data_IF_606738522888
#
_entry.id   IF_606738522888
#
_cell.length_a   1.000
_cell.length_b   1.000
_cell.length_c   1.000
_cell.angle_alpha   90.00
_cell.angle_beta   90.00
_cell.angle_gamma   90.00
#
_symmetry.space_group_name_H-M   'P 1'
#
loop_
_entity.id
_entity.type
_entity.pdbx_description
1 polymer ?
#
# COMPACT_ATOMS: atom_id res chain seq x y z
N UNK A 1 10.91 -16.64 -11.38
CA UNK A 1 9.85 -16.28 -11.23
C UNK A 1 10.03 -14.18 -10.74
N UNK A 2 9.53 -13.69 -11.23
CA UNK A 2 9.98 -12.59 -10.56
C UNK A 2 9.14 -12.26 -9.17
N UNK A 3 9.69 -12.35 -7.92
CA UNK A 3 9.07 -11.98 -6.89
C UNK A 3 8.95 -10.72 -6.83
N UNK A 4 7.46 -10.47 -7.34
CA UNK A 4 7.63 -8.78 -7.23
C UNK A 4 7.22 -8.31 -5.85
N UNK A 5 7.95 -7.44 -5.41
CA UNK A 5 7.17 -6.94 -3.72
C UNK A 5 5.97 -6.04 -4.10
N UNK A 6 6.22 -5.49 -4.65
CA UNK A 6 4.48 -4.38 -5.04
C UNK A 6 3.16 -5.23 -5.21
N UNK A 7 3.24 -6.73 -5.07
CA UNK A 7 2.09 -7.89 -5.42
C UNK A 7 1.91 -8.44 -3.54
N UNK A 8 3.17 -8.40 -3.26
CA UNK A 8 3.05 -8.42 -1.42
C UNK A 8 2.26 -7.34 -1.21
N UNK A 9 3.21 -6.01 -1.41
CA UNK A 9 2.59 -4.73 -1.04
C UNK A 9 1.27 -4.54 -1.15
N UNK A 10 0.86 -4.50 -2.60
CA UNK A 10 -1.00 -4.56 -2.68
C UNK A 10 -1.78 -5.10 -2.00
N UNK A 11 -1.33 -6.81 -1.52
CA UNK A 11 -2.16 -7.03 -0.53
C UNK A 11 -2.01 -6.78 1.29
N UNK A 12 -1.20 -5.83 1.28
CA UNK A 12 -1.36 -5.38 2.38
C UNK A 12 -1.00 -3.57 2.32
N UNK A 13 -1.23 -2.92 1.18
CA UNK A 13 -1.40 -1.42 0.66
C UNK A 13 -2.58 -1.63 0.15
N UNK A 14 -3.89 -1.13 0.72
CA UNK A 14 -5.03 0.08 0.29
C UNK A 14 -4.71 1.52 1.15
N UNK A 15 -4.65 2.34 0.31
CA UNK A 15 -5.94 2.65 -1.15
C UNK A 15 -5.58 2.91 -2.77
N UNK A 16 -5.52 2.33 -3.33
CA UNK A 16 -5.66 2.74 -4.79
C UNK A 16 -6.60 2.05 -6.00
N UNK A 17 -7.91 1.60 -5.59
CA UNK A 17 -8.93 1.48 -6.49
C UNK A 17 -10.45 2.02 -5.82
N UNK A 18 -10.98 3.53 -6.85
CA UNK A 18 -11.57 2.84 -8.20
C UNK A 18 -12.54 4.02 -8.21
N UNK A 19 -12.78 4.19 -10.21
CA UNK A 19 -13.95 4.75 -10.73
C UNK A 19 -14.12 4.93 -12.07
N UNK A 20 -14.77 5.14 -12.88
CA UNK A 20 -15.53 5.35 -14.44
C UNK A 20 -15.28 6.82 -14.70
N UNK A 21 -15.06 7.38 -15.87
CA UNK A 21 -14.83 7.93 -17.21
C UNK A 21 -13.30 8.29 -16.79
N UNK A 22 -13.17 9.37 -16.09
CA UNK A 22 -12.47 9.82 -16.02
C UNK A 22 -11.64 9.72 -14.63
N UNK A 23 -11.93 9.20 -13.85
CA UNK A 23 -11.36 8.51 -12.56
C UNK A 23 -10.43 7.04 -12.90
N UNK A 24 -10.87 6.46 -13.72
CA UNK A 24 -10.46 4.93 -14.43
C UNK A 24 -9.04 5.41 -15.29
N UNK A 25 -9.23 6.30 -15.90
CA UNK A 25 -8.26 6.21 -16.87
C UNK A 25 -6.80 6.96 -15.77
N UNK A 26 -7.48 7.97 -14.81
CA UNK A 26 -6.25 8.15 -13.82
C UNK A 26 -6.11 7.98 -12.49
N UNK A 27 -6.72 6.77 -12.39
CA UNK A 27 -6.57 5.48 -11.49
C UNK A 27 -5.39 4.50 -11.32
N UNK A 28 -5.63 4.18 -12.70
CA UNK A 28 -5.15 3.13 -13.54
C UNK A 28 -3.43 3.38 -13.96
N UNK A 29 -3.80 4.99 -13.97
CA UNK A 29 -2.45 5.29 -14.00
C UNK A 29 -1.54 5.55 -13.07
N UNK A 30 -2.03 5.90 -11.91
CA UNK A 30 -1.01 5.43 -10.78
C UNK A 30 -0.36 3.96 -10.57
N UNK A 31 -1.82 2.96 -11.09
CA UNK A 31 -1.21 1.60 -10.77
C UNK A 31 0.01 1.25 -11.81
N UNK A 32 -0.27 1.68 -12.59
CA UNK A 32 0.10 1.63 -14.02
C UNK A 32 1.89 2.21 -13.88
N UNK A 33 1.95 3.56 -13.50
CA UNK A 33 3.30 4.07 -12.71
C UNK A 33 3.76 3.62 -11.74
N UNK A 34 3.26 3.26 -10.70
CA UNK A 34 3.71 2.10 -9.53
C UNK A 34 4.41 0.92 -10.13
N UNK A 35 3.88 0.15 -11.06
CA UNK A 35 3.93 -0.99 -11.61
C UNK A 35 5.26 -0.79 -13.11
N UNK A 36 5.34 0.27 -13.52
CA UNK A 36 6.43 0.46 -14.43
C UNK A 36 7.38 1.57 -13.99
N UNK A 37 8.53 1.33 -14.67
CA UNK A 37 9.87 1.87 -14.96
C UNK A 37 9.83 3.92 -14.45
N UNK A 38 10.50 3.84 -14.27
CA UNK A 38 10.44 5.58 -13.81
C UNK A 38 9.87 6.73 -15.15
N UNK A 39 10.70 6.42 -16.22
CA UNK A 39 9.98 7.16 -17.25
C UNK A 39 8.43 7.07 -18.00
N UNK A 40 7.67 5.81 -17.59
CA UNK A 40 6.61 6.24 -17.74
C UNK A 40 5.66 6.73 -16.27
N UNK A 41 6.09 5.94 -15.42
CA UNK A 41 5.25 6.55 -14.24
C UNK A 41 5.45 8.17 -14.33
N UNK A 42 6.65 9.36 -14.64
CA UNK A 42 7.04 10.42 -14.51
C UNK A 42 5.90 11.24 -15.81
N UNK A 43 5.92 10.41 -16.79
CA UNK A 43 4.72 10.65 -18.12
C UNK A 43 3.62 10.69 -17.75
N UNK A 44 3.23 9.77 -17.22
CA UNK A 44 1.86 9.40 -16.56
C UNK A 44 1.15 10.72 -15.62
N UNK A 45 2.05 10.65 -14.81
CA UNK A 45 2.50 11.71 -13.81
C UNK A 45 2.30 13.39 -14.47
N UNK A 46 2.62 14.05 -15.81
CA UNK A 46 2.97 15.33 -16.08
C UNK A 46 1.62 15.49 -16.94
N UNK A 47 0.92 13.91 -17.18
CA UNK A 47 -0.45 13.68 -18.03
C UNK A 47 -1.40 13.99 -17.25
N UNK A 48 -1.41 14.00 -16.01
CA UNK A 48 -3.01 13.70 -14.86
C UNK A 48 -2.72 14.93 -14.44
N UNK A 49 -1.86 15.91 -14.06
CA UNK A 49 -1.56 16.86 -13.36
C UNK A 49 -1.61 18.15 -14.70
N UNK A 50 -1.33 17.57 -15.97
CA UNK A 50 -1.74 18.95 -16.97
C UNK A 50 -3.15 18.91 -17.00
N UNK A 51 -3.46 17.67 -16.77
CA UNK A 51 -5.38 17.22 -16.73
C UNK A 51 -5.97 17.75 -16.01
N UNK A 52 -5.16 18.07 -14.61
CA UNK A 52 -5.99 18.93 -13.01
C UNK A 52 -5.94 20.43 -13.42
N UNK A 53 -5.00 21.10 -14.16
CA UNK A 53 -5.22 22.49 -13.83
C UNK A 53 -6.55 22.98 -15.23
N UNK A 54 -7.09 21.67 -15.90
CA UNK A 54 -8.21 22.34 -17.31
C UNK A 54 -9.77 22.11 -16.47
N UNK A 55 -9.41 21.46 -15.12
CA UNK A 55 -10.64 21.22 -14.14
C UNK A 55 -11.38 22.63 -14.23
N UNK A 56 -12.69 22.50 -13.63
CA UNK A 56 -13.43 23.41 -12.47
C UNK A 56 -13.18 22.97 -11.41
N UNK A 57 -13.69 24.08 -10.38
CA UNK A 57 -13.51 24.44 -9.03
C UNK A 57 -14.46 23.15 -8.14
N UNK A 58 -15.77 22.86 -9.10
CA UNK A 58 -15.91 21.59 -8.35
C UNK A 58 -15.60 20.38 -8.61
N UNK A 59 -15.16 19.79 -10.14
CA UNK A 59 -14.17 19.14 -10.14
C UNK A 59 -12.98 19.18 -9.41
N UNK A 60 -12.06 20.13 -9.11
CA UNK A 60 -10.83 19.99 -8.62
C UNK A 60 -11.07 19.85 -7.31
N UNK A 61 -12.58 20.47 -6.58
CA UNK A 61 -12.68 19.71 -4.75
C UNK A 61 -12.79 18.03 -5.02
N UNK A 62 -13.46 17.66 -6.05
CA UNK A 62 -13.80 16.39 -5.76
C UNK A 62 -12.29 15.60 -5.69
N UNK A 63 -11.56 15.78 -6.81
CA UNK A 63 -10.29 15.35 -7.07
C UNK A 63 -9.31 16.04 -5.44
N UNK A 64 -9.13 16.83 -5.23
CA UNK A 64 -8.91 17.16 -4.07
C UNK A 64 -8.75 16.10 -3.11
N UNK A 65 -9.99 15.80 -2.73
CA UNK A 65 -10.40 14.74 -1.74
C UNK A 65 -10.15 13.50 -1.70
N UNK A 66 -9.97 13.19 -3.05
CA UNK A 66 -9.45 11.64 -3.54
C UNK A 66 -8.20 11.81 -2.87
N UNK A 67 -6.94 13.08 -3.56
CA UNK A 67 -5.88 12.73 -3.29
C UNK A 67 -5.74 13.20 -2.23
N UNK A 68 -5.91 13.76 -0.70
CA UNK A 68 -6.13 13.96 0.58
C UNK A 68 -6.28 12.68 1.14
N UNK A 69 -7.35 11.80 0.76
CA UNK A 69 -7.64 10.20 1.07
C UNK A 69 -6.62 9.31 0.71
N UNK A 70 -6.16 9.35 -0.52
CA UNK A 70 -5.01 8.67 -0.81
C UNK A 70 -3.91 9.09 -0.42
N UNK A 71 -3.36 9.88 -0.10
CA UNK A 71 -2.11 10.39 0.44
C UNK A 71 -2.26 9.63 2.57
N UNK A 72 -3.67 10.16 2.91
CA UNK A 72 -4.06 9.38 4.26
C UNK A 72 -3.64 8.01 4.45
N UNK A 73 -4.24 7.54 3.27
CA UNK A 73 -3.88 6.20 3.49
C UNK A 73 -1.96 5.32 3.12
N UNK A 74 -1.53 6.00 2.08
CA UNK A 74 -0.31 6.42 2.17
C UNK A 74 0.44 6.04 2.95
N UNK A 75 0.56 7.14 3.97
CA UNK A 75 0.93 7.54 5.11
C UNK A 75 0.70 6.59 6.22
N UNK A 76 0.00 6.25 6.26
CA UNK A 76 -1.27 4.58 7.15
C UNK A 76 -0.56 3.39 6.77
N UNK A 77 -0.55 3.40 5.78
CA UNK A 77 0.15 1.84 5.17
C UNK A 77 1.74 1.73 5.39
N UNK A 78 2.02 3.13 4.85
CA UNK A 78 3.51 3.08 5.40
C UNK A 78 4.43 2.63 6.56
N UNK A 79 3.53 3.49 7.70
CA UNK A 79 3.56 3.23 9.24
C UNK A 79 3.03 1.83 9.38
N UNK A 80 2.41 1.18 8.91
CA UNK A 80 1.79 -0.12 9.11
C UNK A 80 2.60 -0.96 8.56
N UNK A 81 3.15 -1.03 7.63
CA UNK A 81 4.16 -2.12 6.98
C UNK A 81 5.40 -2.01 7.76
N UNK A 82 5.84 -0.88 8.39
CA UNK A 82 7.49 -0.57 8.82
C UNK A 82 6.92 -1.13 10.13
N UNK A 83 5.83 -0.88 10.81
CA UNK A 83 5.83 -1.31 12.04
C UNK A 83 6.14 -3.44 12.27
N UNK A 84 5.27 -3.66 11.02
CA UNK A 84 5.23 -5.27 10.77
C UNK A 84 6.07 -5.76 10.57
N UNK A 85 7.14 -5.12 9.75
CA UNK A 85 8.38 -5.57 9.29
C UNK A 85 9.46 -5.79 10.22
N UNK A 86 9.45 -4.24 11.23
CA UNK A 86 10.14 -4.37 12.14
C UNK A 86 10.35 -5.43 13.34
N UNK A 87 8.51 -6.05 13.82
CA UNK A 87 8.19 -7.26 14.14
C UNK A 87 8.53 -8.51 13.89
N UNK A 88 8.91 -8.45 12.70
CA UNK A 88 9.37 -9.70 12.13
C UNK A 88 10.86 -9.97 11.97
N UNK A 89 11.33 -8.67 12.21
CA UNK A 89 13.00 -8.77 12.35
C UNK A 89 12.98 -8.89 13.62
N UNK A 90 12.75 -8.11 14.63
CA UNK A 90 12.71 -8.56 16.10
C UNK A 90 12.18 -9.75 16.46
N UNK A 91 11.46 -10.81 15.78
CA UNK A 91 10.75 -12.19 15.82
C UNK A 91 11.88 -13.15 15.54
N UNK A 92 13.05 -12.77 14.58
CA UNK A 92 14.32 -13.39 14.26
C UNK A 92 15.44 -13.06 15.04
N UNK A 93 15.08 -12.11 16.21
CA UNK A 93 15.76 -12.09 17.13
C UNK A 93 15.69 -12.29 18.15
N UNK A 94 15.85 -13.83 18.38
CA UNK A 94 15.39 -14.13 20.03
C UNK A 94 15.38 -14.31 21.10
N UNK A 95 16.23 -12.81 21.07
CA UNK A 95 16.25 -12.13 22.15
C UNK A 95 15.66 -10.80 22.85
N UNK A 96 14.91 -10.18 21.65
CA UNK A 96 14.27 -8.92 21.32
C UNK A 96 12.61 -9.36 22.29
N UNK A 97 12.12 -8.30 22.76
CA UNK A 97 10.69 -7.85 23.08
C UNK A 97 9.65 -7.38 22.18
N UNK A 98 9.40 -8.67 21.44
CA UNK A 98 8.43 -8.25 20.40
C UNK A 98 6.79 -8.02 20.69
N UNK A 99 6.52 -8.40 21.91
CA UNK A 99 5.22 -7.85 22.28
C UNK A 99 4.70 -6.18 22.39
N UNK A 100 5.05 -5.30 22.42
CA UNK A 100 5.09 -3.97 22.52
C UNK A 100 4.78 -3.67 20.95
N UNK A 101 5.48 -4.39 20.27
CA UNK A 101 5.27 -4.54 18.51
C UNK A 101 4.36 -4.68 18.05
N UNK A 102 3.30 -6.21 18.90
CA UNK A 102 2.90 -7.24 18.30
C UNK A 102 1.01 -6.15 19.06
N UNK A 103 1.23 -5.56 19.95
CA UNK A 103 0.47 -3.91 20.30
C UNK A 103 -0.23 -3.48 19.85
N UNK A 104 0.95 -2.59 19.08
CA UNK A 104 1.00 -1.32 17.83
C UNK A 104 0.67 -2.08 16.50
N UNK A 105 0.51 -3.03 16.07
CA UNK A 105 -0.13 -3.92 14.49
C UNK A 105 -1.03 -4.17 14.99
N UNK A 106 -1.53 -4.70 16.36
CA UNK A 106 -3.20 -4.61 16.81
C UNK A 106 -3.90 -3.53 16.45
N UNK A 107 -3.54 -2.32 17.12
CA UNK A 107 -4.18 -0.90 17.48
C UNK A 107 -4.15 -0.20 15.66
N UNK A 108 -3.30 -0.90 14.85
CA UNK A 108 -3.19 -0.15 13.84
C UNK A 108 -3.94 -0.90 12.45
N UNK A 109 -3.98 -2.36 13.32
CA UNK A 109 -5.57 -3.19 12.58
C UNK A 109 -6.48 -2.56 12.62
N UNK A 110 -7.06 -2.31 13.79
CA UNK A 110 -8.45 -1.55 14.06
C UNK A 110 -8.30 0.02 13.08
N UNK A 111 -7.23 0.34 13.23
CA UNK A 111 -7.18 1.92 12.33
C UNK A 111 -7.28 1.64 10.82
N UNK A 112 -7.00 0.46 10.45
CA UNK A 112 -7.26 0.16 9.05
C UNK A 112 -8.31 -0.57 8.80
N UNK A 113 -9.45 -0.88 9.27
CA UNK A 113 -10.60 -1.26 9.66
C UNK A 113 -11.57 -0.17 9.34
N UNK A 114 -11.10 1.41 9.79
CA UNK A 114 -11.72 2.09 9.94
C UNK A 114 -11.43 2.97 8.52
N UNK A 115 -10.52 3.29 8.02
CA UNK A 115 -9.87 3.61 7.19
C UNK A 115 -10.62 2.91 5.96
N UNK A 116 -10.38 1.60 6.18
CA UNK A 116 -11.44 0.47 4.99
C UNK A 116 -12.83 0.92 4.68
N UNK A 117 -13.79 1.36 5.80
CA UNK A 117 -14.82 1.89 6.36
C UNK A 117 -14.87 3.05 5.51
N UNK A 118 -14.50 3.66 5.45
CA UNK A 118 -14.22 5.18 4.71
C UNK A 118 -13.76 5.12 3.26
N UNK A 119 -13.04 4.66 3.34
CA UNK A 119 -13.31 4.37 1.79
C UNK A 119 -14.25 3.80 1.00
N UNK A 120 -15.13 3.39 1.39
CA UNK A 120 -16.50 2.32 0.61
C UNK A 120 -16.96 3.48 0.43
N UNK A 121 -17.74 4.95 0.54
CA UNK A 121 -18.14 5.86 -0.19
C UNK A 121 -17.05 6.61 -0.97
N UNK A 122 -16.09 6.43 -1.36
CA UNK A 122 -15.11 6.91 -2.29
C UNK A 122 -14.53 6.11 -3.39
N UNK A 123 -15.05 4.73 -2.98
CA UNK A 123 -14.31 3.70 -3.94
C UNK A 123 -16.25 2.90 -4.84
N UNK A 124 -15.27 3.12 -6.07
CA UNK A 124 -16.78 2.47 -6.63
C UNK A 124 -17.54 1.00 -6.36
N UNK A 125 -18.77 0.86 -6.13
CA UNK A 125 -19.47 -0.44 -6.08
C UNK A 125 -18.77 -1.85 -6.61
N UNK A 126 -18.10 -1.26 -8.05
CA UNK A 126 -17.68 -2.60 -8.77
C UNK A 126 -16.38 -2.96 -8.24
N UNK A 127 -15.87 -2.03 -7.63
CA UNK A 127 -14.35 -2.58 -6.77
C UNK A 127 -14.37 -2.55 -5.34
N UNK A 128 -15.59 -2.38 -4.74
CA UNK A 128 -15.46 -2.07 -3.29
C UNK A 128 -15.09 -3.94 -2.89
N UNK A 129 -15.87 -4.98 -3.83
CA UNK A 129 -14.99 -6.30 -3.38
C UNK A 129 -14.06 -7.04 -3.73
N UNK A 130 -13.34 -6.48 -4.66
CA UNK A 130 -11.86 -6.12 -4.89
C UNK A 130 -11.39 -5.68 -3.56
N UNK A 131 -11.51 -4.77 -3.34
CA UNK A 131 -10.56 -3.38 -2.12
C UNK A 131 -11.06 -4.80 -0.43
N UNK A 132 -12.13 -4.49 -0.35
CA UNK A 132 -12.45 -5.69 0.78
C UNK A 132 -11.52 -6.73 0.81
N UNK A 133 -11.79 -7.75 -0.40
CA UNK A 133 -10.87 -8.73 -0.88
C UNK A 133 -9.01 -8.62 -0.22
N UNK A 134 -8.52 -7.73 -1.04
CA UNK A 134 -7.35 -7.47 -0.81
C UNK A 134 -7.17 -6.93 0.53
N UNK A 135 -8.01 -5.92 1.40
CA UNK A 135 -7.82 -5.80 2.37
C UNK A 135 -7.73 -6.89 3.77
N UNK A 136 -8.28 -7.81 3.25
CA UNK A 136 -8.45 -9.40 4.44
C UNK A 136 -7.14 -9.95 3.88
N UNK A 137 -7.33 -10.39 2.81
CA UNK A 137 -5.64 -10.96 2.29
C UNK A 137 -4.42 -10.55 3.19
N UNK A 138 -4.36 -9.23 3.00
CA UNK A 138 -3.50 -8.13 3.85
C UNK A 138 -3.08 -8.86 5.46
N UNK A 139 -4.45 -8.64 6.10
CA UNK A 139 -4.16 -8.66 7.74
C UNK A 139 -4.19 -10.40 7.80
N UNK A 140 -4.51 -11.02 7.27
CA UNK A 140 -4.27 -12.66 7.33
C UNK A 140 -2.97 -13.09 6.80
N UNK A 141 -1.92 -12.23 5.90
CA UNK A 141 -0.53 -12.01 5.97
C UNK A 141 -0.10 -11.72 7.17
N UNK A 142 -0.44 -10.64 7.28
CA UNK A 142 0.00 -10.30 8.84
C UNK A 142 -0.71 -10.95 10.17
N UNK A 143 -1.31 -11.67 10.17
CA UNK A 143 -1.29 -12.67 11.39
C UNK A 143 -0.58 -14.22 11.19
N UNK A 144 -0.53 -14.22 9.33
CA UNK A 144 0.49 -15.63 9.96
C UNK A 144 2.01 -14.93 9.53
N UNK A 145 2.61 -13.94 9.44
CA UNK A 145 3.67 -13.43 9.72
C UNK A 145 4.12 -13.27 11.07
N UNK A 146 3.30 -13.02 11.87
CA UNK A 146 3.48 -12.84 13.72
C UNK A 146 3.24 -14.27 13.74
N UNK A 147 2.52 -15.62 13.87
CA UNK A 147 2.36 -16.74 13.70
C UNK A 147 3.54 -17.51 13.52
N UNK A 148 3.84 -17.19 12.12
CA UNK A 148 5.50 -17.59 12.02
C UNK A 148 6.62 -17.66 12.81
N UNK A 149 6.65 -17.19 14.05
CA UNK A 149 7.83 -16.70 15.13
C UNK A 149 8.59 -18.06 14.98
N UNK A 150 9.83 -18.09 15.09
CA UNK A 150 10.96 -19.10 14.77
C UNK A 150 10.61 -20.10 13.66
N UNK A 151 10.30 -19.47 12.61
CA UNK A 151 9.93 -20.52 10.84
C UNK A 151 11.06 -19.62 9.81
N UNK A 152 11.73 -19.86 9.46
CA UNK A 152 12.46 -19.20 7.95
C UNK A 152 12.08 -19.00 6.94
N UNK A 153 10.31 -19.40 7.19
CA UNK A 153 9.60 -19.48 5.64
C UNK A 153 8.22 -19.16 6.33
N UNK A 154 7.57 -18.28 5.46
CA UNK A 154 5.92 -18.45 5.68
C UNK A 154 5.32 -18.73 4.36
N UNK A 155 3.72 -19.22 4.31
CA UNK A 155 3.33 -19.20 3.23
C UNK A 155 1.99 -17.74 3.15
N UNK A 156 1.97 -17.00 2.07
CA UNK A 156 1.11 -16.08 2.03
C UNK A 156 -0.68 -16.51 1.93
N UNK A 157 -1.64 -15.96 2.44
CA UNK A 157 -3.09 -16.13 1.86
C UNK A 157 -2.99 -16.28 0.57
N UNK A 158 -2.54 -16.14 -0.52
CA UNK A 158 -2.85 -16.56 -2.05
C UNK A 158 -1.46 -18.08 -1.76
N UNK A 159 -1.01 -18.54 -0.89
CA UNK A 159 -0.41 -19.80 -1.26
C UNK A 159 1.47 -19.48 -1.58
N UNK A 160 1.38 -18.20 -1.58
CA UNK A 160 3.09 -18.15 -2.01
C UNK A 160 3.99 -18.42 -0.79
N UNK A 161 4.93 -18.65 -1.20
CA UNK A 161 6.13 -19.09 0.01
C UNK A 161 7.05 -17.88 0.17
N UNK A 162 7.06 -17.77 1.23
CA UNK A 162 8.43 -16.55 1.47
C UNK A 162 9.03 -16.88 2.09
N UNK A 163 10.52 -16.41 1.95
CA UNK A 163 12.10 -16.45 2.74
C UNK A 163 11.65 -15.85 3.74
N UNK A 164 11.75 -15.79 5.69
CA UNK A 164 11.78 -15.16 6.33
C UNK A 164 13.30 -14.53 7.29
N UNK A 165 14.17 -14.92 6.23
CA UNK A 165 15.73 -14.43 6.44
C UNK A 165 15.76 -13.04 6.37
N UNK A 166 16.55 -12.20 7.55
CA UNK A 166 17.27 -11.13 8.05
C UNK A 166 17.12 -10.20 6.19
N UNK A 167 18.06 -10.86 5.42
CA UNK A 167 18.41 -9.98 4.27
C UNK A 167 17.04 -10.11 3.28
N UNK A 168 16.16 -10.78 3.59
CA UNK A 168 14.98 -10.80 2.11
C UNK A 168 14.06 -10.05 3.02
N UNK A 169 13.49 -9.56 4.52
CA UNK A 169 13.33 -8.60 4.82
C UNK A 169 13.85 -7.60 5.01
N UNK A 170 15.22 -7.39 4.51
CA UNK A 170 15.49 -5.90 4.82
C UNK A 170 15.32 -5.40 3.38
N UNK A 171 15.47 -6.26 2.19
CA UNK A 171 15.40 -5.69 0.87
C UNK A 171 13.50 -5.60 0.49
N UNK A 172 12.60 -6.53 1.50
CA UNK A 172 11.29 -6.10 1.20
C UNK A 172 11.03 -4.53 1.54
N UNK A 173 11.48 -4.58 2.96
CA UNK A 173 11.51 -3.17 3.59
C UNK A 173 12.02 -1.95 2.59
N UNK A 174 13.21 -1.91 1.92
CA UNK A 174 13.85 -1.49 0.78
C UNK A 174 13.21 -0.78 -0.50
N UNK A 175 12.22 -2.10 -0.64
CA UNK A 175 11.88 -1.96 -2.41
C UNK A 175 10.02 -1.50 -1.63
N UNK A 176 9.41 -1.85 -0.63
CA UNK A 176 8.60 -0.98 -0.20
C UNK A 176 8.29 0.50 0.47
N UNK A 177 9.97 0.75 1.20
CA UNK A 177 10.18 2.23 0.94
C UNK A 177 10.24 3.05 -0.41
N UNK A 178 11.28 1.95 -1.19
CA UNK A 178 10.90 2.84 -2.67
C UNK A 178 9.76 2.89 -3.29
N UNK A 179 8.98 2.11 -2.85
CA UNK A 179 7.30 2.33 -3.47
C UNK A 179 6.45 3.22 -3.09
N UNK A 180 6.89 3.71 -1.43
CA UNK A 180 5.91 4.72 -0.51
C UNK A 180 6.49 6.16 -1.56
N UNK A 181 7.66 5.97 -1.73
CA UNK A 181 8.46 7.06 -2.04
C UNK A 181 7.86 7.82 -3.62
N UNK A 182 7.66 6.76 -4.54
CA UNK A 182 7.36 6.99 -5.47
C UNK A 182 5.68 7.22 -5.82
N UNK A 183 4.70 6.68 -5.05
CA UNK A 183 3.57 7.01 -4.85
C UNK A 183 3.41 8.40 -4.20
N UNK A 184 4.15 8.69 -3.16
CA UNK A 184 4.50 10.52 -2.79
C UNK A 184 4.97 11.15 -4.11
N UNK A 185 5.68 10.83 -4.58
CA UNK A 185 5.61 11.91 -6.05
C UNK A 185 4.63 11.46 -6.68
N UNK A 186 3.81 10.95 -6.85
CA UNK A 186 2.93 10.38 -7.76
C UNK A 186 1.72 11.50 -7.39
N UNK A 187 1.71 11.46 -6.05
CA UNK A 187 0.31 12.25 -5.47
C UNK A 187 0.76 13.47 -5.07
N UNK A 188 1.87 13.90 -5.95
CA UNK A 188 2.28 15.31 -5.81
C UNK A 188 2.35 16.28 -6.72
N UNK A 189 2.64 17.29 -7.36
CA UNK A 189 1.66 18.24 -8.33
C UNK A 189 3.50 18.28 -8.88
N UNK A 190 4.75 18.11 -7.60
CA UNK A 190 5.92 18.69 -7.95
C UNK A 190 6.80 16.66 -7.84
N UNK A 191 7.17 16.21 -9.82
CA UNK A 191 7.88 15.30 -9.39
C UNK A 191 9.28 15.04 -8.35
N UNK A 192 9.65 16.01 -8.74
CA UNK A 192 11.05 16.71 -7.39
C UNK A 192 11.15 16.05 -5.87
N UNK A 193 9.90 15.80 -5.45
CA UNK A 193 9.74 15.95 -4.19
C UNK A 193 10.03 14.56 -3.13
#
# INVERSE_FOLDING_TARGET
>A
MNNNPLFMSTALSLPVFANEQLFLRKMQYFQRALLAGEELSRREHDDFWAGYDQLNDQQRAEVDHILAWAKQGLEFGERYHETLWQAALLNLDHNAKVDGKVEEISELTEELDRLVEGGDQLIEPSCREMYHYQAAIGKENVQRLLAAKDSSHMYTATGELIDLTKANIERMLAQLQQAYDQARRLLSPAWSV
#
